data_IF_005290599975
#
_entry.id   IF_005290599975
#
_cell.length_a   1.000
_cell.length_b   1.000
_cell.length_c   1.000
_cell.angle_alpha   90.00
_cell.angle_beta   90.00
_cell.angle_gamma   90.00
#
_symmetry.space_group_name_H-M   'P 1'
#
loop_
_entity.id
_entity.type
_entity.pdbx_description
1 polymer ?
#
# COMPACT_ATOMS: atom_id res chain seq x y z
N UNK A 1 -39.63 -37.68 26.39
CA UNK A 1 -38.94 -36.27 26.72
C UNK A 1 -37.38 -36.73 25.92
N UNK A 2 -37.02 -35.89 25.37
CA UNK A 2 -35.78 -35.45 24.75
C UNK A 2 -35.48 -34.61 24.10
N UNK A 3 -34.81 -33.45 24.57
CA UNK A 3 -34.63 -32.11 24.64
C UNK A 3 -33.45 -31.93 23.08
N UNK A 4 -33.45 -30.75 22.36
CA UNK A 4 -32.99 -30.35 21.58
C UNK A 4 -31.95 -31.11 20.43
N UNK A 5 -32.00 -30.91 19.29
CA UNK A 5 -30.47 -29.91 18.89
C UNK A 5 -30.58 -28.63 18.01
N UNK A 6 -30.79 -27.44 17.50
CA UNK A 6 -30.97 -26.91 16.19
C UNK A 6 -29.63 -26.31 16.34
N UNK A 7 -28.98 -26.11 14.49
CA UNK A 7 -27.76 -25.37 14.43
C UNK A 7 -28.69 -24.79 12.72
N UNK A 8 -28.70 -23.66 12.69
CA UNK A 8 -29.39 -23.12 11.87
C UNK A 8 -26.95 -22.81 11.02
N UNK A 9 -27.68 -23.33 9.66
CA UNK A 9 -26.59 -22.70 8.89
C UNK A 9 -26.24 -21.79 8.38
N UNK A 10 -25.55 -20.78 9.19
CA UNK A 10 -25.07 -19.34 8.91
C UNK A 10 -24.47 -19.16 8.01
N UNK A 11 -24.53 -18.23 7.00
CA UNK A 11 -23.99 -18.38 5.67
C UNK A 11 -22.98 -16.84 6.21
N UNK A 12 -21.80 -17.25 6.18
CA UNK A 12 -20.62 -16.34 6.77
C UNK A 12 -20.29 -15.77 5.12
N UNK A 13 -20.78 -14.98 4.65
CA UNK A 13 -20.22 -14.12 3.52
C UNK A 13 -19.30 -13.21 3.87
N UNK A 14 -17.66 -13.54 3.99
CA UNK A 14 -16.72 -12.78 4.18
C UNK A 14 -16.50 -11.99 3.33
N UNK A 15 -17.18 -10.72 3.61
CA UNK A 15 -16.73 -9.34 2.63
C UNK A 15 -15.51 -8.98 3.43
N UNK A 16 -14.26 -9.37 2.99
CA UNK A 16 -13.17 -8.55 3.60
C UNK A 16 -13.72 -7.57 3.16
N UNK A 17 -13.80 -5.97 3.11
CA UNK A 17 -13.96 -4.93 2.89
C UNK A 17 -12.53 -4.86 3.21
N UNK A 18 -11.26 -4.75 2.45
CA UNK A 18 -10.10 -4.15 2.79
C UNK A 18 -10.49 -3.11 2.51
N UNK A 19 -10.79 -2.12 3.90
CA UNK A 19 -10.48 -0.75 4.54
C UNK A 19 -9.20 -0.27 3.36
N UNK A 20 -9.74 0.67 2.24
CA UNK A 20 -8.66 0.68 1.41
C UNK A 20 -7.89 1.82 2.10
N UNK A 21 -6.42 1.95 2.55
CA UNK A 21 -6.13 3.20 3.50
C UNK A 21 -5.92 4.64 2.57
N UNK A 22 -6.24 5.61 3.59
CA UNK A 22 -6.31 7.08 2.62
C UNK A 22 -5.37 7.81 1.38
N UNK A 23 -4.58 6.93 1.65
CA UNK A 23 -3.35 6.98 0.70
C UNK A 23 -3.93 6.17 -0.80
N UNK A 24 -4.36 5.27 -0.56
CA UNK A 24 -4.67 4.01 -1.67
C UNK A 24 -6.00 4.73 -2.21
N UNK A 25 -7.08 5.65 -1.64
CA UNK A 25 -8.07 6.42 -2.05
C UNK A 25 -7.50 7.65 -3.01
N UNK A 26 -6.90 7.97 -1.92
CA UNK A 26 -5.99 9.78 -2.57
C UNK A 26 -5.40 9.01 -4.29
N UNK A 27 -4.62 8.09 -4.34
CA UNK A 27 -3.60 7.91 -5.20
C UNK A 27 -4.68 6.99 -6.36
N UNK A 28 -6.06 6.79 -5.92
CA UNK A 28 -6.39 5.89 -6.79
C UNK A 28 -6.60 6.01 -8.59
N UNK A 29 -6.35 7.47 -8.54
CA UNK A 29 -6.40 7.66 -10.33
C UNK A 29 -5.05 7.74 -10.62
N UNK A 30 -4.00 8.04 -10.17
CA UNK A 30 -2.46 8.18 -10.23
C UNK A 30 -1.88 7.35 -10.83
N UNK A 31 -0.73 7.49 -11.87
CA UNK A 31 -0.01 6.26 -12.21
C UNK A 31 1.17 6.03 -11.49
N UNK A 32 1.12 4.18 -11.70
CA UNK A 32 2.09 3.58 -10.99
C UNK A 32 2.99 3.24 -11.47
N UNK A 33 4.36 3.62 -10.76
CA UNK A 33 5.50 4.15 -10.62
C UNK A 33 6.59 2.34 -9.99
N UNK A 34 7.06 1.45 -10.92
CA UNK A 34 7.32 0.42 -10.14
C UNK A 34 9.13 1.19 -9.62
N UNK A 35 9.43 0.55 -8.15
CA UNK A 35 10.62 0.71 -7.08
C UNK A 35 11.32 -0.59 -6.98
N UNK A 36 12.56 -0.40 -6.95
CA UNK A 36 13.74 -1.58 -6.38
C UNK A 36 13.48 -1.18 -4.58
N UNK A 37 13.53 -2.30 -4.29
CA UNK A 37 13.73 -1.73 -2.86
C UNK A 37 14.90 -2.36 -1.68
N UNK A 38 15.72 -1.29 -1.27
CA UNK A 38 16.79 -2.32 -0.29
C UNK A 38 16.56 -2.04 0.97
N UNK A 39 15.63 -2.42 1.29
CA UNK A 39 15.17 -2.54 3.12
C UNK A 39 16.40 -2.79 3.99
N UNK A 40 17.37 -3.14 4.19
CA UNK A 40 18.73 -2.90 4.63
C UNK A 40 19.33 -1.44 4.90
N UNK A 41 19.03 -1.25 3.47
CA UNK A 41 19.58 -0.25 3.38
C UNK A 41 19.20 1.36 3.35
N UNK A 42 17.43 0.89 3.66
CA UNK A 42 16.54 1.83 3.17
C UNK A 42 16.68 2.59 2.33
N UNK A 43 17.09 2.14 1.14
CA UNK A 43 17.12 2.73 -0.51
C UNK A 43 16.55 2.40 -0.90
N UNK A 44 15.97 3.24 -2.05
CA UNK A 44 15.21 2.70 -3.43
C UNK A 44 15.35 3.38 -4.69
N UNK A 45 15.37 2.51 -6.10
CA UNK A 45 15.67 3.03 -7.08
C UNK A 45 14.57 2.93 -7.97
N UNK A 46 14.55 3.72 -9.11
CA UNK A 46 13.61 3.49 -9.67
C UNK A 46 13.60 2.43 -10.94
N UNK A 47 12.29 1.79 -11.27
CA UNK A 47 12.96 1.14 -12.55
C UNK A 47 13.20 1.65 -13.78
N UNK A 48 13.80 1.10 -15.09
CA UNK A 48 14.48 2.15 -15.79
C UNK A 48 13.33 2.16 -16.30
N UNK A 49 12.84 3.82 -17.18
CA UNK A 49 11.97 4.58 -17.90
C UNK A 49 11.83 6.22 -17.23
N UNK A 50 11.02 6.74 -18.15
CA UNK A 50 10.74 8.04 -17.84
C UNK A 50 9.67 8.11 -16.60
N UNK A 51 9.88 8.84 -15.61
CA UNK A 51 9.36 8.80 -14.28
C UNK A 51 8.05 9.78 -15.14
N UNK A 52 6.95 9.34 -14.99
CA UNK A 52 6.07 10.41 -15.64
C UNK A 52 5.34 11.53 -15.03
N UNK A 53 5.35 12.79 -16.22
CA UNK A 53 4.80 13.82 -15.24
C UNK A 53 3.65 13.95 -14.70
N UNK A 54 3.23 14.85 -13.75
CA UNK A 54 2.08 14.56 -13.06
C UNK A 54 1.76 13.97 -11.75
N UNK A 55 0.41 13.47 -12.06
CA UNK A 55 0.14 12.49 -10.63
C UNK A 55 0.58 11.64 -10.71
N UNK A 56 1.70 10.62 -10.20
CA UNK A 56 2.05 9.47 -9.45
C UNK A 56 2.71 8.89 -8.17
N UNK A 57 2.91 8.03 -8.02
CA UNK A 57 2.94 6.98 -6.96
C UNK A 57 3.55 5.94 -7.33
N UNK A 58 4.84 5.64 -6.36
CA UNK A 58 5.99 4.25 -6.11
C UNK A 58 5.12 3.36 -5.46
N UNK A 59 5.56 2.39 -6.37
CA UNK A 59 4.79 0.86 -5.89
C UNK A 59 5.92 -0.31 -5.85
N UNK A 60 6.38 -1.17 -5.04
CA UNK A 60 6.55 -2.40 -4.18
C UNK A 60 5.98 -3.56 -3.61
N UNK A 61 5.87 -4.75 -3.91
CA UNK A 61 5.11 -5.41 -3.52
C UNK A 61 4.67 -5.21 -2.00
N UNK A 62 3.34 -5.29 -2.03
CA UNK A 62 2.12 -5.22 -1.03
C UNK A 62 2.48 -3.48 -0.32
N UNK A 63 2.70 -2.99 -0.95
CA UNK A 63 3.11 -1.05 -0.81
C UNK A 63 2.38 -0.20 -1.92
N UNK A 64 2.29 0.78 -1.02
CA UNK A 64 1.97 1.94 -2.32
C UNK A 64 3.03 3.14 -1.32
N UNK A 65 4.09 3.85 -2.20
CA UNK A 65 4.81 5.18 -1.81
C UNK A 65 4.56 6.05 -2.38
N UNK A 66 4.46 7.66 -1.60
CA UNK A 66 4.36 8.89 -2.12
C UNK A 66 5.48 9.52 -1.99
N UNK A 67 5.96 10.81 -2.46
CA UNK A 67 7.07 11.92 -2.06
C UNK A 67 6.33 12.75 -1.23
N UNK A 68 5.39 12.60 -0.79
CA UNK A 68 5.15 13.97 0.19
C UNK A 68 4.35 12.71 1.67
N UNK A 69 5.01 12.99 3.04
CA UNK A 69 4.96 12.60 4.07
C UNK A 69 3.52 12.55 4.32
N UNK A 70 2.48 11.71 4.79
CA UNK A 70 1.48 11.98 5.32
C UNK A 70 1.37 11.73 7.06
N UNK A 71 0.60 12.35 8.30
CA UNK A 71 0.48 11.66 9.26
C UNK A 71 -0.18 10.64 9.92
N UNK A 72 0.36 9.80 9.05
CA UNK A 72 -0.26 8.37 9.41
C UNK A 72 0.62 7.57 10.26
N UNK A 73 0.08 6.75 11.21
CA UNK A 73 0.94 6.07 11.41
C UNK A 73 1.52 4.39 10.42
N UNK A 74 2.82 3.92 10.51
CA UNK A 74 3.29 2.25 9.98
C UNK A 74 3.78 3.05 8.47
N UNK A 75 4.22 3.99 8.06
CA UNK A 75 5.22 4.78 7.08
C UNK A 75 6.70 3.80 7.38
N UNK A 76 7.09 3.39 6.20
CA UNK A 76 8.17 3.05 5.76
C UNK A 76 9.04 3.99 4.63
N UNK A 77 9.98 4.69 5.49
CA UNK A 77 10.61 5.76 4.59
C UNK A 77 11.81 5.10 3.71
N UNK A 78 12.11 5.15 2.71
CA UNK A 78 13.29 4.80 1.38
C UNK A 78 13.92 6.22 1.10
N UNK A 79 14.89 6.45 0.35
CA UNK A 79 16.01 7.14 0.53
C UNK A 79 16.29 6.85 -0.85
N UNK A 80 16.84 8.12 -2.15
CA UNK A 80 17.30 7.34 -3.38
C UNK A 80 18.83 8.17 -3.08
N UNK A 81 19.62 7.94 -4.23
CA UNK A 81 21.13 8.49 -4.33
C UNK A 81 21.20 9.67 -4.14
N UNK A 82 20.20 10.57 -4.79
CA UNK A 82 20.13 11.78 -4.70
C UNK A 82 19.51 12.62 -3.38
N UNK A 83 19.14 11.89 -2.86
CA UNK A 83 18.48 12.31 -1.25
C UNK A 83 16.81 12.54 -0.95
N UNK A 84 16.33 12.16 -1.84
CA UNK A 84 14.37 12.57 -1.94
C UNK A 84 14.41 10.81 -1.16
N UNK A 85 13.11 11.20 -0.84
CA UNK A 85 12.38 10.65 0.03
C UNK A 85 11.11 9.99 -0.76
N UNK A 86 10.89 8.99 -0.67
CA UNK A 86 9.37 8.04 -0.60
C UNK A 86 8.82 7.57 0.87
N UNK A 87 7.43 7.49 0.88
CA UNK A 87 6.74 7.07 2.28
C UNK A 87 5.71 6.27 2.00
N UNK A 88 6.07 4.95 2.40
CA UNK A 88 5.37 3.86 1.91
C UNK A 88 4.50 3.08 2.83
N UNK A 89 3.62 2.84 2.32
CA UNK A 89 2.41 2.69 3.19
C UNK A 89 1.83 1.02 2.60
N UNK A 90 1.83 0.36 3.64
CA UNK A 90 1.13 -0.94 3.49
C UNK A 90 -0.34 -1.00 2.53
N UNK A 91 -0.28 -1.89 1.55
CA UNK A 91 -1.49 -2.39 0.81
C UNK A 91 -2.58 -3.58 0.79
#
# INVERSE_FOLDING_TARGET
>A
MNRKFLTALLFTVTTAAVADSVIIQETKTWKSVPVTIDQTAHTYTTVEGPVPTGDYYYSYPGYRCITVQKTLAGEVVYHNASGNSIYCYPE
#
